data_IF_463023865991
#
_entry.id   IF_463023865991
#
_cell.length_a   1.000
_cell.length_b   1.000
_cell.length_c   1.000
_cell.angle_alpha   90.00
_cell.angle_beta   90.00
_cell.angle_gamma   90.00
#
_symmetry.space_group_name_H-M   'P 1'
#
loop_
_entity.id
_entity.type
_entity.pdbx_description
1 polymer ?
#
# COMPACT_ATOMS: atom_id res chain seq x y z
N UNK A 1 -4.46 -13.70 16.98
CA UNK A 1 -5.55 -13.51 17.15
C UNK A 1 -6.67 -14.17 15.96
N UNK A 2 -5.96 -12.68 14.38
CA UNK A 2 -6.82 -12.93 13.54
C UNK A 2 -7.22 -13.78 12.70
N UNK A 3 -6.13 -14.71 12.34
CA UNK A 3 -6.29 -15.98 11.70
C UNK A 3 -6.81 -17.08 12.71
N UNK A 4 -7.38 -17.30 13.74
CA UNK A 4 -8.08 -18.11 14.56
C UNK A 4 -9.57 -17.83 13.98
N UNK A 5 -10.05 -16.68 13.55
CA UNK A 5 -11.68 -16.46 13.13
C UNK A 5 -11.42 -16.39 11.85
N UNK A 6 -10.28 -17.08 11.30
CA UNK A 6 -10.71 -16.84 9.75
C UNK A 6 -10.48 -14.90 8.89
N UNK A 7 -10.12 -14.05 9.77
CA UNK A 7 -10.13 -12.93 9.41
C UNK A 7 -8.73 -12.81 8.70
N UNK A 8 -8.76 -11.45 7.43
CA UNK A 8 -7.51 -11.35 7.00
C UNK A 8 -6.53 -10.06 7.93
N UNK A 9 -5.37 -10.15 7.71
CA UNK A 9 -4.51 -9.38 8.68
C UNK A 9 -3.05 -8.81 7.85
N UNK A 10 -3.06 -7.66 8.51
CA UNK A 10 -2.14 -6.42 7.08
C UNK A 10 -1.36 -6.23 8.75
N UNK A 11 0.05 -6.84 9.17
CA UNK A 11 0.65 -6.26 10.13
C UNK A 11 1.64 -5.66 9.50
N UNK A 12 2.07 -4.77 9.71
CA UNK A 12 3.21 -3.09 9.95
C UNK A 12 4.46 -4.43 9.82
N UNK A 13 5.91 -3.36 8.80
CA UNK A 13 6.62 -3.74 9.39
C UNK A 13 7.53 -3.13 8.56
N UNK A 14 8.89 -2.77 8.63
CA UNK A 14 9.67 -1.96 7.74
C UNK A 14 10.90 -3.03 7.76
N UNK A 15 11.46 -3.69 8.37
CA UNK A 15 12.91 -4.26 7.54
C UNK A 15 12.73 -5.34 6.77
N UNK A 16 13.17 -6.83 6.46
CA UNK A 16 13.13 -7.21 5.37
C UNK A 16 13.10 -8.71 6.43
N UNK A 17 13.52 -8.77 7.39
CA UNK A 17 13.86 -9.45 8.92
C UNK A 17 12.03 -9.39 9.42
N UNK A 18 11.96 -8.51 9.45
CA UNK A 18 10.35 -7.97 9.95
C UNK A 18 9.13 -8.54 9.11
N UNK A 19 9.36 -8.05 8.00
CA UNK A 19 8.72 -8.60 6.56
C UNK A 19 8.57 -9.95 6.89
N UNK A 20 9.89 -10.79 6.92
CA UNK A 20 9.75 -12.18 6.53
C UNK A 20 9.32 -13.21 8.37
N UNK A 21 9.27 -12.05 9.00
CA UNK A 21 8.80 -12.83 11.10
C UNK A 21 6.90 -12.67 10.68
N UNK A 22 6.85 -11.13 10.02
CA UNK A 22 5.21 -11.05 9.45
C UNK A 22 4.51 -12.10 8.94
N UNK A 23 5.53 -12.27 7.64
CA UNK A 23 4.65 -13.87 6.99
C UNK A 23 4.31 -15.16 7.24
N UNK A 24 5.46 -14.96 8.19
CA UNK A 24 5.97 -16.84 8.56
C UNK A 24 4.60 -16.53 9.76
N UNK A 25 4.09 -15.57 10.67
CA UNK A 25 3.34 -15.52 11.64
C UNK A 25 1.43 -15.74 10.54
N UNK A 26 1.90 -15.54 9.38
CA UNK A 26 0.56 -16.26 8.80
C UNK A 26 -0.23 -14.56 8.19
N UNK A 27 0.67 -13.47 8.37
CA UNK A 27 -0.07 -12.12 7.25
C UNK A 27 -0.35 -12.44 5.82
N UNK A 28 -1.51 -11.99 5.69
CA UNK A 28 -2.43 -11.77 4.09
C UNK A 28 -1.57 -10.84 3.07
N UNK A 29 -1.21 -9.91 3.85
CA UNK A 29 -0.28 -9.18 3.20
C UNK A 29 0.51 -8.20 3.96
N UNK A 30 1.63 -8.05 4.00
CA UNK A 30 2.80 -7.23 5.04
C UNK A 30 2.31 -5.82 4.53
N UNK A 31 2.44 -4.81 5.56
CA UNK A 31 2.40 -3.80 4.89
C UNK A 31 3.94 -2.69 5.89
N UNK A 32 4.32 -2.22 4.50
CA UNK A 32 5.33 -1.38 4.60
C UNK A 32 5.22 0.30 5.06
N UNK A 33 5.50 0.33 6.49
CA UNK A 33 5.50 1.56 7.04
C UNK A 33 6.75 1.85 8.00
N UNK A 34 6.90 3.46 7.56
CA UNK A 34 6.61 4.41 6.84
C UNK A 34 7.15 4.13 5.71
N UNK A 35 6.49 4.01 4.78
CA UNK A 35 7.15 4.27 3.07
C UNK A 35 7.35 5.39 2.18
N UNK A 36 6.93 6.88 2.94
CA UNK A 36 7.23 7.74 2.54
C UNK A 36 8.97 7.79 2.58
N UNK A 37 9.40 7.38 3.81
CA UNK A 37 10.87 7.48 3.93
C UNK A 37 12.06 6.74 2.95
N UNK A 38 11.99 6.28 2.31
CA UNK A 38 12.35 4.98 1.38
C UNK A 38 12.13 4.49 0.04
N UNK A 39 10.48 5.01 0.15
CA UNK A 39 9.94 4.84 -1.60
C UNK A 39 10.49 3.69 -2.09
N UNK A 40 9.68 4.13 -3.64
CA UNK A 40 9.37 2.33 -4.30
C UNK A 40 10.79 1.23 -4.42
N UNK A 41 11.95 1.98 -4.70
CA UNK A 41 12.79 1.62 -4.85
C UNK A 41 13.56 0.85 -3.34
N UNK A 42 12.86 1.09 -2.57
CA UNK A 42 13.28 0.30 -0.79
C UNK A 42 12.57 -1.42 -1.42
N UNK A 43 11.28 -1.04 -2.11
CA UNK A 43 10.13 -1.96 -1.65
C UNK A 43 10.45 -3.22 -2.94
N UNK A 44 10.91 -2.37 -3.88
CA UNK A 44 11.43 -3.10 -5.10
C UNK A 44 12.88 -3.94 -4.70
N UNK A 45 13.61 -3.40 -3.75
CA UNK A 45 14.85 -4.21 -3.25
C UNK A 45 13.92 -5.38 -2.69
N UNK A 46 13.18 -5.44 -1.52
CA UNK A 46 12.74 -5.99 -0.91
C UNK A 46 12.24 -7.29 -1.73
N UNK A 47 11.30 -6.96 -2.76
CA UNK A 47 10.39 -7.75 -3.41
C UNK A 47 11.40 -8.62 -4.37
N UNK A 48 12.56 -8.26 -4.83
CA UNK A 48 13.82 -9.49 -5.55
C UNK A 48 13.92 -10.63 -4.73
N UNK A 49 14.48 -10.59 -3.42
CA UNK A 49 14.79 -12.02 -2.59
C UNK A 49 13.35 -12.85 -2.24
N UNK A 50 12.41 -11.43 -2.25
CA UNK A 50 11.16 -12.42 -1.69
C UNK A 50 9.92 -12.41 -2.04
N UNK A 51 9.76 -12.46 -3.37
CA UNK A 51 8.71 -12.68 -4.15
C UNK A 51 7.14 -13.13 -4.22
N UNK A 52 7.30 -13.72 -2.97
CA UNK A 52 6.15 -14.59 -2.65
C UNK A 52 5.52 -14.06 -1.24
N UNK A 53 6.10 -12.32 -1.27
CA UNK A 53 5.50 -11.68 0.13
C UNK A 53 4.62 -10.87 -0.43
N UNK A 54 3.37 -10.75 -0.25
CA UNK A 54 2.67 -9.39 -0.64
C UNK A 54 2.46 -8.67 -0.28
N UNK A 55 3.24 -7.64 -0.56
CA UNK A 55 3.57 -5.92 0.12
C UNK A 55 2.72 -5.17 0.25
N UNK A 56 2.48 -4.20 0.83
CA UNK A 56 1.41 -2.91 0.72
C UNK A 56 2.34 -1.60 1.60
N UNK A 57 2.61 -0.85 0.46
CA UNK A 57 3.16 0.68 1.05
C UNK A 57 2.10 1.45 1.82
N UNK A 58 2.36 2.05 3.22
CA UNK A 58 1.61 2.87 3.66
C UNK A 58 2.25 4.20 4.01
N UNK A 59 2.42 5.26 3.81
CA UNK A 59 2.61 6.64 4.30
C UNK A 59 3.41 7.53 3.20
N UNK A 60 2.84 8.16 2.53
CA UNK A 60 3.31 8.78 1.43
C UNK A 60 2.95 8.62 0.02
N UNK A 61 2.31 7.58 0.28
CA UNK A 61 1.31 7.58 -0.83
C UNK A 61 0.42 8.08 -1.78
N UNK A 62 0.61 8.21 -3.19
CA UNK A 62 -0.87 9.14 -3.41
C UNK A 62 -0.65 8.74 -4.77
N UNK A 63 -1.63 9.59 -5.42
CA UNK A 63 -2.29 9.84 -6.87
C UNK A 63 -1.29 9.91 -7.93
N UNK A 64 0.14 10.23 -7.72
CA UNK A 64 0.99 10.46 -8.87
C UNK A 64 1.86 9.33 -8.48
N UNK A 65 2.50 8.84 -7.32
CA UNK A 65 3.31 7.66 -7.31
C UNK A 65 2.78 6.46 -6.72
N UNK A 66 1.32 6.17 -6.92
CA UNK A 66 1.00 4.81 -6.76
C UNK A 66 0.98 3.91 -7.91
N UNK A 67 1.33 4.10 -8.80
CA UNK A 67 1.55 3.78 -10.13
C UNK A 67 3.08 2.95 -10.05
N UNK A 68 3.79 3.99 -9.47
CA UNK A 68 5.57 3.33 -9.23
C UNK A 68 5.46 2.42 -8.26
N UNK A 69 5.06 2.71 -7.12
CA UNK A 69 5.27 1.33 -6.09
C UNK A 69 4.27 0.10 -6.80
N UNK A 70 3.13 0.65 -7.52
CA UNK A 70 3.03 -1.05 -8.12
C UNK A 70 4.01 -2.12 -9.08
N UNK A 71 4.53 -1.27 -9.84
CA UNK A 71 5.47 -1.40 -10.59
C UNK A 71 6.66 -2.16 -10.25
N UNK A 72 7.01 -1.62 -8.42
CA UNK A 72 7.90 -2.24 -7.53
C UNK A 72 7.47 -3.05 -6.62
N UNK A 73 6.60 -3.80 -7.27
CA UNK A 73 6.61 -5.22 -6.79
C UNK A 73 5.21 -4.56 -5.62
N UNK A 74 4.13 -3.76 -5.37
CA UNK A 74 3.41 -3.91 -4.53
C UNK A 74 2.23 -4.63 -4.60
N UNK A 75 1.54 -5.22 -4.11
CA UNK A 75 0.46 -6.32 -4.46
C UNK A 75 -1.07 -5.51 -4.30
N UNK A 76 -0.92 -4.08 -3.64
CA UNK A 76 -1.71 -3.28 -3.00
C UNK A 76 -1.29 -2.04 -2.71
N UNK A 77 -2.36 -1.28 -2.74
CA UNK A 77 -2.02 0.39 -2.39
C UNK A 77 -2.71 0.67 -1.10
N UNK A 78 -2.32 1.47 -0.43
CA UNK A 78 -3.05 1.96 1.17
C UNK A 78 -2.94 3.61 0.28
N UNK A 79 -4.14 4.39 0.79
CA UNK A 79 -4.16 5.65 0.47
C UNK A 79 -5.00 6.41 1.89
N UNK A 80 -4.87 7.29 1.85
CA UNK A 80 -5.57 8.48 3.38
C UNK A 80 -5.82 9.58 2.96
N UNK A 81 -5.31 11.03 3.53
CA UNK A 81 -5.04 11.93 3.27
C UNK A 81 -5.54 12.76 1.84
N UNK A 82 -4.52 11.76 0.79
CA UNK A 82 -4.65 11.87 -0.74
C UNK A 82 -5.77 11.54 -0.98
N UNK A 83 -6.60 11.28 -0.53
CA UNK A 83 -8.04 11.25 -1.53
C UNK A 83 -9.40 11.18 -0.58
N UNK A 84 -8.75 11.58 0.53
CA UNK A 84 -9.82 12.21 1.55
C UNK A 84 -9.02 13.34 2.66
N UNK A 85 -8.81 14.36 2.01
CA UNK A 85 -8.27 15.69 2.56
C UNK A 85 -9.20 16.02 3.52
N UNK A 86 -8.53 16.54 4.43
CA UNK A 86 -9.40 17.57 5.41
C UNK A 86 -10.29 18.38 5.21
N UNK A 87 -9.69 19.36 4.29
CA UNK A 87 -10.57 20.07 3.83
C UNK A 87 -11.59 19.89 2.82
N UNK A 88 -11.24 18.95 2.78
CA UNK A 88 -12.85 18.44 1.61
C UNK A 88 -13.81 17.61 2.61
N UNK A 89 -13.49 16.83 3.52
CA UNK A 89 -13.93 16.26 4.67
C UNK A 89 -14.98 17.73 5.09
N UNK A 90 -14.61 18.26 5.75
CA UNK A 90 -15.03 19.69 6.98
C UNK A 90 -15.98 19.87 5.58
N UNK A 91 -15.98 20.40 4.35
CA UNK A 91 -16.58 21.33 3.35
C UNK A 91 -17.81 20.32 2.92
N UNK A 92 -18.16 18.92 3.04
CA UNK A 92 -18.89 17.89 2.63
C UNK A 92 -18.54 17.83 1.11
N UNK A 93 -17.29 18.01 0.88
CA UNK A 93 -16.97 17.46 -0.49
C UNK A 93 -16.76 16.40 -1.31
N UNK A 94 -17.97 15.66 -0.82
CA UNK A 94 -17.63 13.84 -1.15
C UNK A 94 -17.48 13.41 -2.60
N UNK A 95 -17.90 14.56 -3.72
CA UNK A 95 -17.87 14.20 -4.77
C UNK A 95 -16.03 14.31 -5.58
N UNK A 96 -15.84 15.47 -4.89
CA UNK A 96 -14.05 15.42 -5.12
C UNK A 96 -13.58 14.13 -4.40
N UNK A 97 -13.91 13.66 -3.56
CA UNK A 97 -12.86 12.22 -2.60
C UNK A 97 -13.29 11.27 -3.46
N UNK A 98 -14.41 11.17 -4.25
CA UNK A 98 -14.86 9.99 -5.57
C UNK A 98 -13.99 10.49 -6.39
N UNK A 99 -13.48 11.00 -7.08
CA UNK A 99 -12.94 11.69 -8.28
C UNK A 99 -11.01 11.59 -7.60
N UNK A 100 -10.87 11.68 -6.16
CA UNK A 100 -9.52 10.93 -6.07
C UNK A 100 -9.20 9.80 -6.19
N UNK A 101 -9.83 9.07 -5.46
CA UNK A 101 -10.17 7.94 -5.31
C UNK A 101 -10.19 6.87 -6.79
N UNK A 102 -11.18 7.58 -7.54
CA UNK A 102 -11.12 7.23 -9.30
C UNK A 102 -10.08 7.41 -9.97
N UNK A 103 -9.21 8.12 -9.71
CA UNK A 103 -8.19 8.65 -10.40
C UNK A 103 -6.55 7.70 -9.69
N UNK A 104 -6.64 7.61 -8.47
CA UNK A 104 -6.08 6.60 -8.38
C UNK A 104 -5.85 5.17 -8.70
N UNK A 105 -7.33 4.82 -8.45
CA UNK A 105 -7.85 3.63 -8.97
C UNK A 105 -7.43 2.87 -10.59
N UNK A 106 -7.62 4.08 -11.49
CA UNK A 106 -6.99 4.15 -12.61
C UNK A 106 -5.66 4.30 -12.80
N UNK A 107 -4.85 4.77 -12.13
CA UNK A 107 -3.34 4.65 -12.60
C UNK A 107 -2.77 3.82 -11.76
N UNK A 108 -3.14 3.14 -10.94
CA UNK A 108 -2.86 1.71 -10.59
C UNK A 108 -3.26 0.64 -11.27
N UNK A 109 -4.62 0.93 -11.95
CA UNK A 109 -4.41 -0.12 -12.96
C UNK A 109 -4.17 0.18 -14.44
N UNK A 110 -3.39 0.92 -14.65
CA UNK A 110 -2.62 1.25 -15.64
C UNK A 110 -1.17 0.91 -15.71
N UNK A 111 -0.97 0.68 -14.34
CA UNK A 111 0.42 0.61 -13.86
C UNK A 111 0.48 -1.32 -13.68
N UNK A 112 -0.58 -2.06 -13.74
CA UNK A 112 -0.56 -3.32 -13.55
C UNK A 112 -0.63 -3.91 -14.69
N UNK A 113 -1.20 -3.67 -15.92
CA UNK A 113 -1.32 -3.25 -17.12
C UNK A 113 -0.51 -3.30 -17.55
N UNK A 114 1.11 -2.85 -17.38
CA UNK A 114 2.70 -2.98 -18.13
C UNK A 114 3.05 -4.01 -17.31
#
# INVERSE_FOLDING_TARGET
MAKRYGKPIFPGAFTPTEILTAWEAGADIVKIFPADSVGPNYLKAIHAPLPQIKLMPVGGVNIENCGEFIKAGAAAITAASCIAPKKDIAAGNWDAITGYARQMLANVKAARNK
#
